data_IF_360075199322
#
_entry.id   IF_360075199322
#
_cell.length_a   1.000
_cell.length_b   1.000
_cell.length_c   1.000
_cell.angle_alpha   90.00
_cell.angle_beta   90.00
_cell.angle_gamma   90.00
#
_symmetry.space_group_name_H-M   'P 1'
#
loop_
_entity.id
_entity.type
_entity.pdbx_description
1 polymer ?
#
# COMPACT_ATOMS: atom_id res chain seq x y z
N UNK A 1 4.72 6.82 19.54
CA UNK A 1 4.58 6.60 18.25
C UNK A 1 5.58 5.97 17.84
N UNK A 2 6.76 5.74 18.35
CA UNK A 2 8.03 4.64 17.41
C UNK A 2 7.87 3.32 17.85
N UNK A 3 6.86 2.95 19.01
CA UNK A 3 6.61 1.51 18.87
C UNK A 3 6.55 0.72 18.30
N UNK A 4 5.98 1.27 17.18
CA UNK A 4 5.23 0.42 16.31
C UNK A 4 6.78 0.05 14.76
N UNK A 5 6.99 0.79 14.81
CA UNK A 5 8.37 1.52 13.92
C UNK A 5 9.18 0.19 14.78
N UNK A 6 9.36 0.29 15.86
CA UNK A 6 10.09 -0.55 16.84
C UNK A 6 10.09 -2.10 16.72
N UNK A 7 8.88 -2.20 16.95
CA UNK A 7 8.09 -3.52 16.43
C UNK A 7 8.05 -4.24 15.40
N UNK A 8 8.25 -3.52 14.34
CA UNK A 8 8.35 -4.00 12.82
C UNK A 8 10.01 -3.75 12.20
N UNK A 9 10.78 -3.10 13.48
CA UNK A 9 12.36 -3.50 13.04
C UNK A 9 12.98 -4.42 13.07
N UNK A 10 13.59 -5.37 12.21
CA UNK A 10 13.90 -6.58 12.31
C UNK A 10 13.17 -7.55 12.51
N UNK A 11 11.63 -7.68 12.03
CA UNK A 11 10.62 -8.63 12.32
C UNK A 11 10.99 -9.23 11.04
N UNK A 12 10.85 -9.12 10.14
CA UNK A 12 11.53 -9.69 8.87
C UNK A 12 10.28 -9.59 7.69
N UNK A 13 8.73 -8.33 8.71
CA UNK A 13 7.26 -8.56 7.89
C UNK A 13 8.00 -7.20 6.68
N UNK A 14 7.19 -7.79 5.45
CA UNK A 14 7.84 -7.25 4.28
C UNK A 14 6.32 -6.42 3.61
N UNK A 15 5.35 -6.88 4.24
CA UNK A 15 3.80 -5.86 4.02
C UNK A 15 3.32 -5.86 5.14
N UNK A 16 2.28 -4.21 4.99
CA UNK A 16 1.66 -4.43 6.01
C UNK A 16 0.84 -4.06 5.20
N UNK A 17 -0.45 -4.89 4.92
CA UNK A 17 -1.53 -4.33 4.68
C UNK A 17 -2.74 -3.83 5.86
N UNK A 18 -3.32 -3.03 5.22
CA UNK A 18 -4.52 -1.91 5.86
C UNK A 18 -5.47 -1.51 5.46
N UNK A 19 -6.44 -1.26 5.79
CA UNK A 19 -7.94 -0.49 5.16
C UNK A 19 -8.15 0.62 6.30
N UNK A 20 -9.77 0.56 6.54
CA UNK A 20 -10.05 1.97 7.44
C UNK A 20 -10.40 3.59 6.29
N UNK A 21 -9.91 4.02 5.94
CA UNK A 21 -9.59 4.97 4.93
C UNK A 21 -10.02 4.15 3.84
N UNK A 22 -11.07 5.19 3.08
CA UNK A 22 -11.82 4.24 1.67
C UNK A 22 -10.85 5.05 0.72
N UNK A 23 -9.90 4.77 0.42
CA UNK A 23 -8.78 4.63 -0.60
C UNK A 23 -7.56 3.82 -1.09
N UNK A 24 -6.78 3.49 -1.82
CA UNK A 24 -6.32 2.64 -1.85
C UNK A 24 -4.59 3.41 -2.40
N UNK A 25 -3.62 2.84 -1.59
CA UNK A 25 -1.84 3.06 -2.18
C UNK A 25 -0.98 2.56 -1.14
N UNK A 26 0.10 3.00 -1.87
CA UNK A 26 1.38 1.95 -1.22
C UNK A 26 2.44 3.12 -1.01
N UNK A 27 2.72 2.88 -0.10
CA UNK A 27 3.80 3.48 0.34
C UNK A 27 4.77 2.30 1.64
N UNK A 28 6.42 2.84 0.91
CA UNK A 28 7.59 2.18 0.75
C UNK A 28 8.83 2.62 2.20
N UNK A 29 8.72 2.07 3.08
CA UNK A 29 10.01 2.52 4.13
C UNK A 29 11.41 1.23 3.59
N UNK A 30 12.38 2.49 3.38
CA UNK A 30 13.38 1.90 2.96
C UNK A 30 14.13 1.57 4.36
N UNK A 31 13.98 1.87 5.54
CA UNK A 31 15.13 1.31 6.98
C UNK A 31 13.76 0.56 7.70
N UNK A 32 13.11 0.37 6.77
CA UNK A 32 12.58 -0.99 7.46
C UNK A 32 12.36 -2.18 6.37
N UNK A 33 12.70 -2.11 4.74
CA UNK A 33 12.63 -2.72 4.40
C UNK A 33 10.99 -3.12 4.24
N UNK A 34 10.02 -2.30 4.14
CA UNK A 34 8.15 -2.60 4.33
C UNK A 34 7.36 -2.03 3.08
N UNK A 35 7.06 -2.71 2.82
CA UNK A 35 5.64 -1.87 1.98
C UNK A 35 4.24 -1.73 2.77
N UNK A 36 3.77 -0.94 2.93
CA UNK A 36 2.94 -0.05 3.20
C UNK A 36 1.52 0.04 2.78
N UNK A 37 0.38 -0.94 2.52
CA UNK A 37 -0.39 -0.96 1.21
C UNK A 37 -2.02 -1.28 1.95
N UNK A 38 -2.47 0.41 1.57
CA UNK A 38 -3.83 1.05 2.27
C UNK A 38 -4.90 0.43 0.98
N UNK A 39 -5.74 -0.76 1.22
CA UNK A 39 -6.64 -1.04 0.67
C UNK A 39 -8.27 -1.13 1.36
N UNK A 40 -8.35 -0.10 1.42
CA UNK A 40 -9.95 0.33 2.15
C UNK A 40 -11.21 0.73 1.26
N UNK A 41 -10.62 1.43 -0.08
CA UNK A 41 -12.06 1.60 -0.90
C UNK A 41 -12.60 0.43 -1.76
N UNK A 42 -13.16 -1.08 -1.30
CA UNK A 42 -13.35 -1.49 -1.52
C UNK A 42 -15.35 -1.51 -2.13
N UNK A 43 -15.81 -0.43 -1.92
CA UNK A 43 -17.29 -0.40 -1.78
C UNK A 43 -18.61 -0.32 -1.20
N UNK A 44 -17.49 0.59 -0.12
CA UNK A 44 -18.66 1.13 1.00
C UNK A 44 -19.36 2.30 0.21
N UNK A 45 -19.64 3.21 1.65
CA UNK A 45 -20.74 4.31 1.63
C UNK A 45 -20.00 5.58 0.62
N UNK A 46 -18.83 6.19 0.55
CA UNK A 46 -18.43 6.62 0.11
C UNK A 46 -16.87 6.58 0.26
N UNK A 47 -15.98 6.63 -1.22
CA UNK A 47 -14.61 7.09 -1.41
C UNK A 47 -14.18 7.75 -0.80
N UNK A 48 -13.03 8.60 -0.39
CA UNK A 48 -12.27 9.26 0.46
C UNK A 48 -10.71 9.42 -0.28
N UNK A 49 -10.30 10.54 0.14
CA UNK A 49 -9.07 10.74 -0.08
C UNK A 49 -7.91 9.96 0.58
N UNK A 50 -6.95 8.86 -0.23
CA UNK A 50 -5.95 8.43 0.38
C UNK A 50 -5.44 8.40 1.68
N UNK A 51 -5.10 8.02 2.45
CA UNK A 51 -4.41 8.71 3.66
C UNK A 51 -3.18 9.18 3.57
N UNK A 52 -3.17 10.30 3.99
CA UNK A 52 -1.33 10.75 4.18
C UNK A 52 -0.61 10.39 5.11
N UNK A 53 0.91 10.48 4.73
CA UNK A 53 1.99 9.92 5.25
C UNK A 53 1.76 10.75 7.26
N UNK A 54 1.62 10.14 8.09
CA UNK A 54 1.69 11.10 9.29
C UNK A 54 2.73 11.88 9.56
N UNK A 55 2.79 12.86 10.02
CA UNK A 55 4.30 13.89 9.85
C UNK A 55 5.53 13.15 10.33
N UNK A 56 5.48 12.34 11.67
CA UNK A 56 6.12 11.77 12.39
C UNK A 56 7.01 10.49 11.57
N UNK A 57 6.15 10.02 10.43
CA UNK A 57 6.54 8.97 9.35
C UNK A 57 7.21 9.41 8.06
N UNK A 58 6.91 10.56 7.64
CA UNK A 58 7.47 11.52 6.89
C UNK A 58 9.07 11.22 6.54
N UNK A 59 9.77 10.69 7.64
CA UNK A 59 11.09 10.45 7.11
C UNK A 59 11.57 9.34 7.54
N UNK A 60 10.53 8.20 7.44
CA UNK A 60 10.61 7.02 7.24
C UNK A 60 9.95 6.08 6.18
N UNK A 61 8.59 7.14 5.37
CA UNK A 61 7.96 6.10 4.53
C UNK A 61 7.78 6.93 3.30
N UNK A 62 8.10 6.89 1.63
CA UNK A 62 7.79 7.84 0.73
C UNK A 62 6.48 7.14 0.27
N UNK A 63 5.33 7.93 -0.12
CA UNK A 63 4.37 7.19 -1.05
C UNK A 63 5.04 7.15 -2.54
N UNK A 64 4.92 6.18 -2.63
CA UNK A 64 5.44 5.11 -4.02
C UNK A 64 4.15 5.27 -5.21
N UNK A 65 2.71 4.85 -4.56
CA UNK A 65 1.73 5.00 -5.78
C UNK A 65 0.43 5.37 -4.41
N UNK A 66 -0.57 6.04 -5.18
CA UNK A 66 -1.70 6.45 -4.61
C UNK A 66 -2.99 6.46 -5.96
N UNK A 67 -4.03 5.70 -5.81
CA UNK A 67 -5.21 6.17 -6.79
C UNK A 67 -5.80 6.99 -6.32
N UNK A 68 -6.06 7.97 -7.60
CA UNK A 68 -6.74 8.70 -7.73
C UNK A 68 -8.02 9.44 -8.08
N UNK A 69 -8.45 7.74 -8.75
CA UNK A 69 -10.13 7.31 -9.44
C UNK A 69 -10.96 7.19 -8.30
N UNK A 70 -12.23 8.01 -9.41
CA UNK A 70 -12.93 7.70 -8.15
C UNK A 70 -13.97 5.92 -7.79
N UNK A 71 -13.22 5.45 -8.39
CA UNK A 71 -13.57 3.76 -9.20
C UNK A 71 -13.69 3.33 -7.86
N UNK A 72 -14.35 2.27 -7.13
CA UNK A 72 -14.04 1.23 -6.40
C UNK A 72 -13.16 0.22 -6.67
N UNK A 73 -12.34 -0.82 -5.78
CA UNK A 73 -11.60 -1.74 -6.22
C UNK A 73 -10.81 -2.39 -5.22
N UNK A 74 -10.04 -3.75 -5.69
CA UNK A 74 -9.78 -4.55 -4.56
C UNK A 74 -8.20 -4.66 -4.68
N UNK A 75 -7.23 -4.99 -3.72
CA UNK A 75 -5.85 -5.48 -4.00
C UNK A 75 -5.75 -6.87 -4.35
N UNK A 76 -4.48 -7.90 -5.41
CA UNK A 76 -4.42 -9.10 -5.54
C UNK A 76 -2.82 -8.54 -4.73
N UNK A 77 -2.20 -9.49 -4.27
CA UNK A 77 -0.92 -9.99 -3.56
C UNK A 77 -0.59 -11.08 -3.99
N UNK A 78 0.78 -11.45 -4.99
CA UNK A 78 1.30 -12.62 -5.00
C UNK A 78 2.98 -12.61 -4.71
N UNK A 79 3.35 -13.54 -4.37
CA UNK A 79 4.77 -13.75 -3.72
C UNK A 79 5.31 -14.51 -4.38
N UNK A 80 6.57 -14.96 -4.45
CA UNK A 80 7.91 -15.27 -4.75
C UNK A 80 8.92 -15.52 -3.60
N UNK A 81 10.10 -16.62 -3.75
CA UNK A 81 11.23 -15.65 -2.74
C UNK A 81 11.78 -14.73 -3.15
N UNK A 82 11.94 -14.22 -4.25
CA UNK A 82 12.05 -12.55 -4.91
C UNK A 82 11.54 -11.60 -5.09
N UNK A 83 10.71 -12.04 -5.49
CA UNK A 83 9.50 -10.94 -5.80
C UNK A 83 8.21 -10.38 -4.96
N UNK A 84 7.52 -9.32 -4.93
CA UNK A 84 6.31 -9.36 -4.69
C UNK A 84 5.74 -8.65 -5.65
N UNK A 85 4.36 -9.20 -6.08
CA UNK A 85 3.37 -8.04 -7.03
C UNK A 85 2.54 -7.55 -6.60
N UNK A 86 1.87 -7.00 -6.62
CA UNK A 86 1.03 -5.67 -6.14
C UNK A 86 0.26 -5.58 -7.08
N UNK A 87 -1.19 -6.13 -7.44
CA UNK A 87 -2.07 -5.17 -8.67
C UNK A 87 -3.20 -5.17 -7.55
N UNK A 88 -3.44 -3.52 -8.32
CA UNK A 88 -5.14 -2.79 -7.84
C UNK A 88 -6.07 -3.25 -9.07
N UNK A 89 -7.68 -3.31 -8.95
CA UNK A 89 -8.23 -3.85 -9.96
C UNK A 89 -9.51 -3.19 -9.62
N UNK A 90 -9.71 -2.38 -10.36
CA UNK A 90 -11.48 -0.80 -10.55
C UNK A 90 -11.95 -1.96 -10.50
N UNK A 91 -13.38 -1.90 -10.13
CA UNK A 91 -14.91 -3.16 -10.56
C UNK A 91 -16.13 -1.74 -11.49
N UNK A 92 -15.54 -0.90 -12.19
CA UNK A 92 -15.46 0.08 -12.89
C UNK A 92 -15.76 -0.15 -14.61
N UNK A 93 -16.93 -1.73 -14.79
CA UNK A 93 -16.88 -1.81 -16.13
C UNK A 93 -15.93 -2.43 -17.17
N UNK A 94 -14.76 -2.39 -16.54
CA UNK A 94 -13.30 -3.20 -16.96
C UNK A 94 -12.56 -3.66 -16.09
N UNK A 95 -12.02 -4.69 -15.78
CA UNK A 95 -10.90 -5.06 -14.86
C UNK A 95 -9.91 -4.11 -15.22
N UNK A 96 -9.20 -3.11 -15.18
CA UNK A 96 -8.05 -2.24 -15.52
C UNK A 96 -6.86 -2.70 -14.19
N UNK A 97 -6.04 -2.93 -14.56
CA UNK A 97 -4.93 -3.66 -13.72
C UNK A 97 -3.70 -2.31 -13.49
N UNK A 98 -3.74 -1.35 -12.73
CA UNK A 98 -3.10 -0.93 -12.22
C UNK A 98 -2.07 -1.06 -11.30
N UNK A 99 -0.75 -0.85 -11.80
CA UNK A 99 0.79 -1.41 -11.38
C UNK A 99 1.16 -2.72 -11.63
N UNK A 100 2.36 -2.27 -11.46
CA UNK A 100 4.13 -3.79 -11.58
C UNK A 100 4.97 -3.39 -10.73
N UNK A 101 5.03 -3.70 -10.07
CA UNK A 101 6.42 -3.58 -8.71
C UNK A 101 7.53 -4.13 -9.18
N UNK A 102 8.09 -3.62 -9.36
CA UNK A 102 10.00 -4.41 -9.14
C UNK A 102 10.33 -4.14 -8.37
N UNK A 103 10.89 -5.02 -7.16
CA UNK A 103 11.66 -5.30 -6.65
C UNK A 103 13.65 -3.98 -6.86
N UNK A 104 13.63 -2.85 -6.16
CA UNK A 104 15.03 -2.46 -5.70
C UNK A 104 15.70 -3.44 -5.17
N UNK A 105 16.52 -4.30 -5.82
CA UNK A 105 17.40 -4.93 -6.04
C UNK A 105 18.98 -3.83 -5.53
N UNK A 106 19.25 -3.58 -3.89
CA UNK A 106 20.62 -3.48 -3.91
C UNK A 106 21.92 -3.68 -4.52
#
# INVERSE_FOLDING_TARGET
MNKWFDALRGSGVQVFLYGHTHGEKHDYSASLSMHFVENGAGGGIQKESVSKIPPFATNYAKNEWAYTGDEYGYLSLEASKEWLKLQFHTTDRQVDVHGELQNHDS
#
